data_IF_305987043078
#
_entry.id   IF_305987043078
#
_cell.length_a   1.000
_cell.length_b   1.000
_cell.length_c   1.000
_cell.angle_alpha   90.00
_cell.angle_beta   90.00
_cell.angle_gamma   90.00
#
_symmetry.space_group_name_H-M   'P 1'
#
loop_
_entity.id
_entity.type
_entity.pdbx_description
1 polymer ?
#
# COMPACT_ATOMS: atom_id res chain seq x y z
N UNK A 1 -5.50 31.90 -20.83
CA UNK A 1 -6.04 31.56 -19.44
C UNK A 1 -6.33 31.98 -18.46
N UNK A 2 -7.36 32.85 -17.90
CA UNK A 2 -7.42 32.87 -16.80
C UNK A 2 -8.72 32.13 -16.02
N UNK A 3 -7.52 31.39 -15.28
CA UNK A 3 -8.56 30.90 -14.08
C UNK A 3 -9.54 31.22 -12.73
N UNK A 4 -11.27 30.85 -13.31
CA UNK A 4 -11.86 31.78 -12.15
C UNK A 4 -12.59 30.32 -11.39
N UNK A 5 -12.40 30.17 -9.93
CA UNK A 5 -12.93 29.73 -9.35
C UNK A 5 -14.18 30.45 -8.53
N UNK A 6 -15.23 30.18 -9.10
CA UNK A 6 -16.88 30.45 -8.75
C UNK A 6 -17.24 29.44 -7.76
N UNK A 7 -16.73 28.42 -7.04
CA UNK A 7 -17.42 28.07 -5.48
C UNK A 7 -16.67 28.08 -4.70
N UNK A 8 -17.07 27.70 -3.40
CA UNK A 8 -16.48 27.87 -2.29
C UNK A 8 -15.28 26.72 -1.79
N UNK A 9 -15.59 26.02 -2.66
CA UNK A 9 -14.46 24.87 -2.27
C UNK A 9 -12.69 24.93 -3.16
N UNK A 10 -11.79 24.40 -2.16
CA UNK A 10 -10.20 24.34 -2.57
C UNK A 10 -10.23 24.43 -4.08
N UNK A 11 -9.78 25.25 -5.29
CA UNK A 11 -9.43 24.65 -6.24
C UNK A 11 -8.35 25.44 -6.89
N UNK A 12 -7.29 24.84 -7.42
CA UNK A 12 -6.30 24.89 -8.68
C UNK A 12 -6.29 24.56 -10.29
N UNK A 13 -5.90 25.31 -10.79
CA UNK A 13 -5.68 25.13 -12.42
C UNK A 13 -4.29 24.92 -12.91
N UNK A 14 -3.53 23.65 -13.46
CA UNK A 14 -2.33 24.27 -13.95
C UNK A 14 -2.19 23.20 -14.91
N UNK A 15 -1.27 23.48 -15.87
CA UNK A 15 -0.89 22.69 -17.08
C UNK A 15 -0.23 21.66 -16.87
N UNK A 16 0.04 20.15 -17.40
CA UNK A 16 0.84 19.44 -17.21
C UNK A 16 0.69 18.75 -19.22
N UNK A 17 2.05 18.90 -19.29
CA UNK A 17 1.90 17.74 -20.72
C UNK A 17 2.33 16.22 -20.28
N UNK A 18 1.51 15.32 -21.61
CA UNK A 18 2.01 14.37 -21.74
C UNK A 18 2.95 13.40 -21.60
N UNK A 19 2.73 12.27 -22.01
CA UNK A 19 3.61 11.41 -22.63
C UNK A 19 4.31 11.87 -24.51
N UNK A 20 3.32 12.37 -24.75
CA UNK A 20 3.56 13.15 -26.22
C UNK A 20 3.52 14.68 -26.40
N UNK A 21 3.48 15.21 -25.08
CA UNK A 21 4.39 16.81 -24.91
C UNK A 21 2.99 17.53 -25.75
N UNK A 22 1.82 16.93 -24.96
CA UNK A 22 0.92 18.01 -25.50
C UNK A 22 0.20 18.61 -24.15
N UNK A 23 0.13 19.98 -23.91
CA UNK A 23 -0.41 20.54 -23.05
C UNK A 23 -1.82 20.35 -22.59
N UNK A 24 -1.91 19.82 -21.23
CA UNK A 24 -3.06 19.46 -20.82
C UNK A 24 -3.37 20.56 -19.61
N UNK A 25 -4.82 21.18 -19.97
CA UNK A 25 -5.48 21.72 -18.80
C UNK A 25 -5.66 21.22 -17.69
N UNK A 26 -5.39 20.93 -16.62
CA UNK A 26 -5.82 20.18 -15.27
C UNK A 26 -6.47 21.39 -14.36
N UNK A 27 -7.34 20.81 -13.68
CA UNK A 27 -8.40 21.91 -12.62
C UNK A 27 -8.20 20.36 -11.43
N UNK A 28 -8.12 20.68 -10.27
CA UNK A 28 -8.32 20.24 -9.29
C UNK A 28 -9.26 20.85 -8.53
N UNK A 29 -9.81 20.29 -7.79
CA UNK A 29 -11.31 20.95 -6.71
C UNK A 29 -11.32 20.08 -5.30
N UNK A 30 -11.50 19.91 -4.37
CA UNK A 30 -11.53 19.03 -3.30
C UNK A 30 -13.09 19.91 -2.23
N UNK A 31 -13.69 18.43 -1.98
CA UNK A 31 -14.94 18.97 -1.49
C UNK A 31 -14.83 18.03 -0.25
N UNK A 32 -15.26 18.46 0.83
CA UNK A 32 -15.13 17.34 2.17
C UNK A 32 -16.40 17.21 2.87
N UNK A 33 -16.05 15.87 3.39
CA UNK A 33 -17.51 15.45 3.95
C UNK A 33 -17.11 14.98 5.59
N UNK A 34 -18.74 15.12 6.02
CA UNK A 34 -18.97 15.18 7.30
C UNK A 34 -19.59 13.74 7.24
N UNK A 35 -19.01 12.58 8.32
CA UNK A 35 -20.16 12.01 8.43
C UNK A 35 -20.61 11.57 9.54
N UNK A 36 -22.33 12.33 9.26
CA UNK A 36 -23.23 11.91 10.85
C UNK A 36 -23.81 10.81 10.81
N UNK A 37 -23.69 10.54 12.49
CA UNK A 37 -24.80 9.46 12.68
C UNK A 37 -26.23 9.58 12.90
N UNK A 38 -27.25 9.13 12.00
CA UNK A 38 -28.58 9.30 13.06
C UNK A 38 -29.44 8.66 13.96
N UNK A 39 -28.19 7.70 14.67
CA UNK A 39 -28.70 6.82 15.70
C UNK A 39 -29.06 5.70 15.30
N UNK A 40 -29.15 4.83 13.75
CA UNK A 40 -29.21 3.89 13.44
C UNK A 40 -27.78 3.09 13.02
N UNK A 41 -26.83 3.60 13.46
CA UNK A 41 -25.66 3.25 12.91
C UNK A 41 -25.48 3.51 11.55
N UNK A 42 -26.03 4.55 11.20
CA UNK A 42 -26.34 4.90 9.29
C UNK A 42 -25.63 6.17 9.58
N UNK A 43 -25.03 6.39 8.53
CA UNK A 43 -24.27 8.16 8.18
C UNK A 43 -24.79 8.50 7.02
N UNK A 44 -25.45 9.75 7.32
CA UNK A 44 -25.12 10.81 6.04
C UNK A 44 -23.73 11.47 5.81
N UNK A 45 -23.43 12.05 4.44
CA UNK A 45 -22.75 12.72 4.41
C UNK A 45 -22.69 14.23 4.24
N UNK A 46 -22.81 15.02 4.93
CA UNK A 46 -22.58 16.01 5.31
C UNK A 46 -21.98 17.20 4.51
N UNK A 47 -22.29 17.64 3.67
CA UNK A 47 -20.87 18.60 2.83
C UNK A 47 -20.25 19.69 3.68
N UNK A 48 -19.10 19.94 4.33
CA UNK A 48 -17.98 20.92 4.44
C UNK A 48 -18.13 22.25 3.77
N UNK A 49 -18.96 23.31 3.94
CA UNK A 49 -19.02 23.78 3.18
C UNK A 49 -18.64 25.82 4.20
N UNK A 50 -17.60 26.19 5.10
CA UNK A 50 -17.33 26.15 5.98
C UNK A 50 -15.66 26.75 5.52
N UNK A 51 -15.21 27.46 5.49
CA UNK A 51 -13.82 27.78 5.40
C UNK A 51 -13.07 27.02 6.56
N UNK A 52 -13.01 27.24 7.59
CA UNK A 52 -12.44 26.73 9.40
C UNK A 52 -12.39 25.01 9.25
N UNK A 53 -13.37 24.84 8.67
CA UNK A 53 -13.07 22.90 8.35
C UNK A 53 -13.26 22.25 7.08
N UNK A 54 -12.67 22.90 5.95
CA UNK A 54 -12.53 22.80 5.00
C UNK A 54 -11.36 22.18 5.05
N UNK A 55 -11.08 20.53 3.82
CA UNK A 55 -9.54 20.25 3.75
C UNK A 55 -8.78 20.88 2.61
N UNK A 56 -7.74 21.41 2.42
CA UNK A 56 -6.96 21.77 1.81
C UNK A 56 -6.45 20.76 0.67
N UNK A 57 -6.18 21.92 -0.43
CA UNK A 57 -5.74 21.04 -1.72
C UNK A 57 -4.34 20.26 -0.79
N UNK A 58 -4.20 19.30 -1.02
CA UNK A 58 -2.58 18.76 -0.58
C UNK A 58 -1.24 18.65 -2.04
N UNK A 59 -0.32 19.20 -1.80
CA UNK A 59 0.65 19.57 -2.60
C UNK A 59 2.02 18.51 -2.93
N UNK A 60 1.84 18.04 -1.48
CA UNK A 60 2.91 16.58 -0.96
C UNK A 60 2.61 15.65 -0.68
N UNK A 61 2.90 14.36 -0.33
CA UNK A 61 2.48 13.29 -0.11
C UNK A 61 2.46 13.91 1.46
N UNK A 62 1.13 13.06 2.19
CA UNK A 62 1.53 12.91 3.75
C UNK A 62 1.78 11.40 3.86
N UNK A 63 2.76 11.09 5.04
CA UNK A 63 3.05 10.15 5.50
C UNK A 63 2.07 9.92 7.05
N UNK A 64 1.89 8.11 7.28
CA UNK A 64 1.76 8.09 8.78
C UNK A 64 2.57 9.00 9.82
N UNK A 65 3.72 8.36 9.15
CA UNK A 65 5.37 8.43 10.20
C UNK A 65 6.34 9.06 8.78
N UNK A 66 7.45 8.63 9.52
CA UNK A 66 8.94 9.22 8.18
C UNK A 66 8.11 8.21 6.98
N UNK A 67 8.46 9.43 5.78
CA UNK A 67 8.90 9.24 4.75
C UNK A 67 9.53 7.95 4.15
N UNK A 68 9.46 7.15 3.09
CA UNK A 68 9.91 5.96 2.55
C UNK A 68 9.57 4.82 3.94
N UNK A 69 9.67 4.80 5.10
CA UNK A 69 9.36 3.94 6.07
C UNK A 69 8.16 3.97 6.66
N UNK A 70 6.60 4.31 6.35
CA UNK A 70 5.91 4.61 6.29
C UNK A 70 4.85 4.65 5.46
N UNK A 71 3.35 4.31 5.31
CA UNK A 71 2.48 3.88 4.65
C UNK A 71 2.29 5.78 3.72
N UNK A 72 1.73 5.55 3.31
CA UNK A 72 1.14 7.64 2.03
C UNK A 72 -0.43 7.24 2.96
N UNK A 73 -0.81 8.48 3.60
CA UNK A 73 -2.41 8.63 4.37
C UNK A 73 -2.80 9.36 3.28
N UNK A 74 -2.19 10.23 2.32
CA UNK A 74 -2.87 11.32 1.35
C UNK A 74 -1.57 11.01 0.48
N UNK A 75 -1.90 11.18 -0.84
CA UNK A 75 -1.11 11.77 -1.89
C UNK A 75 -1.27 13.08 -2.20
N UNK A 76 -0.70 13.67 -3.38
CA UNK A 76 -1.04 14.89 -3.34
C UNK A 76 -1.84 15.11 -4.22
N UNK A 77 -2.62 16.54 -4.61
CA UNK A 77 -3.69 15.91 -5.45
C UNK A 77 -3.37 16.91 -7.05
N UNK A 78 -2.00 16.48 -7.33
CA UNK A 78 -1.53 17.47 -7.99
C UNK A 78 -1.16 16.39 -9.37
N UNK A 79 -1.92 15.10 -9.49
CA UNK A 79 -2.11 14.25 -10.01
C UNK A 79 -2.67 14.74 -11.91
N UNK A 80 -2.02 13.97 -12.30
CA UNK A 80 -2.29 14.99 -13.96
C UNK A 80 -3.74 14.49 -14.48
N UNK A 81 -3.60 13.55 -14.32
CA UNK A 81 -4.99 12.48 -15.25
C UNK A 81 -4.80 10.87 -14.24
N UNK A 82 -6.38 10.56 -13.49
CA UNK A 82 -6.60 8.86 -13.63
C UNK A 82 -7.56 8.67 -14.67
N UNK A 83 -7.00 7.66 -15.15
CA UNK A 83 -8.36 6.48 -16.06
C UNK A 83 -9.16 5.98 -14.93
N UNK A 84 -9.10 5.94 -13.76
CA UNK A 84 -10.15 5.45 -12.50
C UNK A 84 -10.48 6.22 -11.56
N UNK A 85 -11.70 6.05 -11.01
CA UNK A 85 -11.68 6.59 -9.33
C UNK A 85 -11.49 5.81 -8.57
N UNK A 86 -10.22 6.27 -7.73
CA UNK A 86 -9.51 5.66 -6.32
C UNK A 86 -11.08 5.64 -5.51
N UNK A 87 -10.62 4.62 -4.89
CA UNK A 87 -11.26 4.98 -2.99
C UNK A 87 -10.10 4.12 -2.38
N UNK A 88 -10.14 5.48 -1.58
CA UNK A 88 -9.07 5.20 -0.52
C UNK A 88 -9.53 4.78 0.46
N UNK A 89 -9.10 4.37 1.66
CA UNK A 89 -9.82 4.16 2.81
C UNK A 89 -8.78 4.45 4.60
N UNK A 90 -8.53 5.02 5.00
CA UNK A 90 -7.63 5.18 6.24
C UNK A 90 -8.78 4.44 7.45
N UNK A 91 -8.43 3.64 7.87
CA UNK A 91 -9.07 3.05 9.01
C UNK A 91 -8.74 1.92 9.70
N UNK A 92 -9.29 1.69 10.41
CA UNK A 92 -8.82 0.86 12.00
C UNK A 92 -10.05 -0.44 11.94
N UNK A 93 -9.64 -1.61 11.97
CA UNK A 93 -10.12 -2.81 12.64
C UNK A 93 -10.63 -2.51 13.82
N UNK A 94 -11.80 -3.05 14.24
CA UNK A 94 -12.38 -3.21 15.45
C UNK A 94 -13.14 -4.38 15.94
N UNK A 95 -13.18 -4.67 16.76
CA UNK A 95 -13.91 -6.03 17.34
C UNK A 95 -15.14 -5.68 18.02
N UNK A 96 -16.57 -6.57 18.52
CA UNK A 96 -17.41 -5.76 18.54
C UNK A 96 -17.88 -5.78 19.83
N UNK A 97 -17.97 -4.69 20.51
CA UNK A 97 -17.86 -4.44 22.17
C UNK A 97 -17.07 -4.31 22.75
N UNK A 98 -15.39 -4.09 21.92
CA UNK A 98 -14.19 -4.24 22.50
C UNK A 98 -14.25 -5.47 22.79
N UNK A 99 -14.85 -6.55 23.03
CA UNK A 99 -14.51 -7.72 23.26
C UNK A 99 -13.00 -8.79 22.35
N UNK A 100 -11.89 -8.75 22.85
CA UNK A 100 -11.16 -9.43 22.17
C UNK A 100 -11.32 -10.65 21.54
N UNK A 101 -10.53 -10.91 20.30
CA UNK A 101 -10.85 -11.49 19.31
C UNK A 101 -9.86 -11.53 18.99
N UNK A 102 -9.73 -13.07 18.11
CA UNK A 102 -8.54 -13.91 17.60
C UNK A 102 -8.04 -13.52 16.19
N UNK A 103 -9.29 -12.86 15.41
CA UNK A 103 -9.60 -12.31 14.34
C UNK A 103 -10.84 -11.68 13.92
N UNK A 104 -10.92 -11.13 12.88
CA UNK A 104 -11.83 -10.72 12.63
C UNK A 104 -12.22 -10.30 10.86
N UNK A 105 -13.47 -10.59 10.36
CA UNK A 105 -13.45 -9.97 8.90
C UNK A 105 -13.98 -8.52 9.01
N UNK A 106 -13.02 -8.04 7.97
CA UNK A 106 -12.98 -7.08 7.66
C UNK A 106 -14.17 -6.49 6.23
N UNK A 107 -14.78 -6.03 5.88
CA UNK A 107 -15.32 -5.79 4.30
C UNK A 107 -15.43 -4.12 4.27
N UNK A 108 -15.27 -3.44 2.86
CA UNK A 108 -15.72 -2.13 2.34
C UNK A 108 -16.67 -2.44 1.36
N UNK A 109 -17.82 -2.40 1.36
CA UNK A 109 -18.86 -2.09 -0.22
C UNK A 109 -19.55 -1.06 -0.42
N UNK A 110 -18.83 -1.26 -1.70
CA UNK A 110 -19.87 0.14 -2.43
C UNK A 110 -20.82 -0.20 -3.03
N UNK A 111 -21.98 0.64 -2.97
CA UNK A 111 -23.23 0.27 -4.06
C UNK A 111 -23.31 1.30 -4.54
N UNK A 112 -24.24 1.32 -6.13
CA UNK A 112 -24.45 1.73 -6.92
C UNK A 112 -26.21 2.27 -6.00
N UNK A 113 -26.70 3.46 -6.49
CA UNK A 113 -28.07 4.25 -6.06
C UNK A 113 -28.99 2.60 -6.21
N UNK A 114 -28.81 1.81 -7.75
CA UNK A 114 -29.78 0.55 -7.87
C UNK A 114 -29.54 -0.68 -6.70
N UNK A 115 -28.11 -0.56 -5.70
CA UNK A 115 -27.54 -1.18 -5.24
C UNK A 115 -27.32 -2.27 -5.97
N UNK A 116 -26.53 -2.21 -7.07
CA UNK A 116 -25.07 -3.08 -7.63
C UNK A 116 -23.66 -2.68 -7.24
N UNK A 117 -23.05 -3.63 -6.59
CA UNK A 117 -21.87 -3.49 -6.09
C UNK A 117 -21.09 -3.06 -7.12
N UNK A 118 -20.58 -1.94 -6.77
CA UNK A 118 -19.26 -1.17 -7.65
C UNK A 118 -17.99 -1.61 -7.11
N UNK A 119 -17.76 -1.78 -5.79
CA UNK A 119 -16.68 -2.73 -5.13
C UNK A 119 -17.15 -3.77 -4.19
N UNK A 120 -16.45 -4.23 -3.88
CA UNK A 120 -16.46 -5.62 -2.61
C UNK A 120 -14.56 -5.92 -2.31
N UNK A 121 -14.22 -4.93 -1.31
CA UNK A 121 -13.06 -5.32 -0.57
C UNK A 121 -13.16 -6.08 0.58
N UNK A 122 -13.01 -7.36 0.65
CA UNK A 122 -12.82 -8.42 2.68
C UNK A 122 -11.43 -8.16 2.52
N UNK A 123 -11.22 -8.27 3.57
CA UNK A 123 -9.77 -8.60 4.74
C UNK A 123 -10.18 -9.62 6.37
N UNK A 124 -9.46 -10.47 6.00
CA UNK A 124 -9.14 -11.05 7.43
C UNK A 124 -7.99 -10.48 7.89
N UNK A 125 -8.41 -9.86 9.61
CA UNK A 125 -7.69 -9.16 10.24
C UNK A 125 -7.58 -9.75 11.48
N UNK A 126 -6.18 -10.24 11.70
CA UNK A 126 -5.66 -11.16 12.93
C UNK A 126 -5.18 -10.67 13.87
N UNK A 127 -4.93 -10.87 15.21
CA UNK A 127 -3.74 -11.21 16.55
C UNK A 127 -2.36 -10.89 15.81
N UNK A 128 -1.58 -10.85 16.67
CA UNK A 128 -0.09 -11.09 16.86
C UNK A 128 -0.23 -12.53 16.62
N UNK A 129 0.97 -12.85 15.78
CA UNK A 129 1.35 -13.98 15.72
C UNK A 129 2.43 -14.32 14.88
N UNK A 130 3.64 -15.58 14.17
CA UNK A 130 4.35 -15.87 13.87
C UNK A 130 5.00 -16.76 13.39
N UNK A 131 5.35 -17.21 12.11
CA UNK A 131 6.03 -18.66 12.55
C UNK A 131 7.25 -18.72 13.28
N UNK A 132 7.48 -19.67 13.81
CA UNK A 132 7.86 -20.37 14.49
C UNK A 132 8.45 -21.82 14.44
N UNK A 133 10.07 -21.90 14.12
CA UNK A 133 10.84 -23.31 13.80
C UNK A 133 10.23 -23.91 15.57
N UNK A 134 9.53 -25.19 14.64
CA UNK A 134 9.84 -26.61 15.57
C UNK A 134 10.53 -27.67 15.80
N UNK A 135 11.02 -27.69 14.35
CA UNK A 135 12.52 -28.30 14.35
C UNK A 135 13.71 -27.95 13.72
N UNK A 136 14.61 -28.44 12.86
CA UNK A 136 15.97 -27.56 12.28
C UNK A 136 15.44 -27.54 10.72
N UNK A 137 13.92 -28.21 10.31
CA UNK A 137 13.41 -27.77 8.71
C UNK A 137 11.98 -27.28 9.17
N UNK A 138 11.51 -27.22 9.93
CA UNK A 138 10.05 -27.10 10.22
C UNK A 138 9.77 -25.72 10.53
N UNK A 139 8.76 -25.45 9.96
CA UNK A 139 8.06 -23.65 10.51
C UNK A 139 6.49 -24.37 11.04
N UNK A 140 6.03 -23.56 12.06
CA UNK A 140 4.14 -24.06 12.65
C UNK A 140 4.41 -21.83 12.45
N UNK A 141 2.72 -21.66 12.04
CA UNK A 141 2.20 -20.66 12.54
C UNK A 141 1.14 -20.81 13.85
N UNK A 142 1.93 -19.67 14.89
CA UNK A 142 1.59 -19.33 16.04
C UNK A 142 0.30 -19.33 15.67
N UNK A 143 -1.13 -19.67 16.77
CA UNK A 143 -2.58 -19.19 16.97
C UNK A 143 -2.13 -17.44 17.72
N UNK A 144 -3.24 -16.84 16.84
CA UNK A 144 -3.40 -15.53 17.10
C UNK A 144 -3.36 -15.12 18.48
N UNK A 145 -2.97 -13.84 18.81
CA UNK A 145 -2.99 -13.48 20.38
C UNK A 145 -4.16 -12.65 20.23
N UNK A 146 -5.44 -12.79 21.30
CA UNK A 146 -6.29 -12.15 21.21
C UNK A 146 -5.79 -10.25 21.06
N UNK A 147 -7.13 -9.69 20.06
CA UNK A 147 -6.63 -8.30 20.35
C UNK A 147 -8.12 -7.56 20.03
N UNK A 148 -8.24 -6.17 20.32
CA UNK A 148 -10.11 -5.37 20.21
C UNK A 148 -9.46 -4.74 19.10
N UNK A 149 -8.36 -4.11 18.41
CA UNK A 149 -8.53 -3.20 17.60
C UNK A 149 -6.86 -3.39 16.34
N UNK A 150 -6.93 -3.09 15.35
CA UNK A 150 -5.50 -2.50 14.43
C UNK A 150 -5.79 -1.75 13.40
N UNK A 151 -5.05 -0.55 13.34
CA UNK A 151 -5.12 0.03 12.00
C UNK A 151 -4.99 -0.93 10.90
N UNK A 152 -5.67 -0.39 10.04
CA UNK A 152 -5.39 -1.44 8.73
C UNK A 152 -4.51 -0.56 7.30
N UNK A 153 -3.39 -0.79 7.86
CA UNK A 153 -2.32 -0.24 7.16
C UNK A 153 -1.02 -1.12 6.27
N UNK A 154 -0.89 -1.16 5.49
CA UNK A 154 0.24 -2.12 4.92
C UNK A 154 1.60 -2.75 5.88
N UNK A 155 1.65 -2.14 6.69
CA UNK A 155 2.80 -2.75 7.54
C UNK A 155 2.32 -4.19 8.25
N UNK A 156 1.23 -4.34 8.18
CA UNK A 156 0.41 -5.33 8.83
C UNK A 156 0.31 -6.80 7.24
N UNK A 157 0.45 -5.74 6.26
CA UNK A 157 0.23 -7.15 5.53
C UNK A 157 1.89 -7.59 4.70
N UNK A 158 1.15 -8.81 4.26
CA UNK A 158 2.02 -9.86 3.27
C UNK A 158 3.45 -8.92 2.86
N UNK A 159 4.63 -8.80 2.77
CA UNK A 159 5.86 -8.15 2.16
C UNK A 159 7.08 -7.97 2.92
N UNK A 160 7.48 -6.98 2.96
CA UNK A 160 8.69 -6.47 3.90
C UNK A 160 9.92 -6.37 3.23
N UNK A 161 10.84 -6.20 3.94
CA UNK A 161 12.67 -6.50 3.43
C UNK A 161 13.31 -7.36 4.56
N UNK A 162 14.07 -8.07 3.38
CA UNK A 162 15.48 -8.88 4.12
C UNK A 162 17.20 -7.78 4.46
N UNK A 163 16.98 -7.41 5.06
CA UNK A 163 18.02 -6.18 4.97
C UNK A 163 19.49 -6.81 6.03
N UNK A 164 20.14 -6.61 5.82
CA UNK A 164 21.77 -7.10 6.70
C UNK A 164 22.56 -5.76 6.38
N UNK A 165 23.05 -5.03 7.70
CA UNK A 165 23.94 -4.14 7.25
C UNK A 165 25.26 -4.78 8.19
N UNK A 166 26.26 -3.74 7.80
CA UNK A 166 27.42 -4.68 8.48
C UNK A 166 28.26 -4.65 9.80
N UNK A 167 27.37 -4.12 10.45
CA UNK A 167 27.26 -4.54 11.84
C UNK A 167 26.20 -5.45 12.83
N UNK A 168 25.33 -6.17 11.10
CA UNK A 168 24.15 -6.92 12.23
C UNK A 168 25.07 -8.10 12.59
N UNK A 169 24.51 -9.05 12.94
CA UNK A 169 24.33 -10.39 13.64
C UNK A 169 24.31 -10.82 12.58
N UNK A 170 25.07 -12.14 11.70
CA UNK A 170 24.98 -12.79 10.87
C UNK A 170 25.28 -11.98 9.23
N UNK A 171 26.20 -11.09 9.61
CA UNK A 171 26.87 -10.40 8.65
C UNK A 171 28.10 -11.35 7.47
N UNK A 172 28.40 -11.80 8.12
CA UNK A 172 29.32 -12.82 8.17
C UNK A 172 29.43 -14.39 6.73
N UNK A 173 28.04 -14.41 7.56
CA UNK A 173 26.95 -15.43 7.05
C UNK A 173 26.20 -14.90 5.55
N UNK A 174 26.48 -14.09 5.37
CA UNK A 174 25.66 -13.68 3.77
C UNK A 174 26.44 -14.11 2.93
N UNK A 175 25.35 -14.62 2.02
CA UNK A 175 26.39 -15.22 0.66
C UNK A 175 26.82 -13.94 -0.32
N UNK A 176 27.94 -14.31 -1.15
CA UNK A 176 28.68 -13.42 -1.75
C UNK A 176 27.93 -12.92 -2.95
N UNK A 177 27.21 -13.26 -3.73
CA UNK A 177 26.06 -13.25 -4.62
C UNK A 177 25.11 -12.56 -4.26
N UNK A 178 24.68 -11.91 -3.07
CA UNK A 178 23.79 -11.41 -2.24
C UNK A 178 24.17 -10.42 -1.97
N UNK A 179 25.40 -9.77 -1.74
CA UNK A 179 25.97 -8.81 -1.20
C UNK A 179 25.90 -7.52 -2.44
N UNK A 180 25.07 -6.58 -1.79
CA UNK A 180 25.42 -5.30 -2.63
C UNK A 180 26.64 -4.99 -3.09
N UNK A 181 26.71 -4.47 -4.09
CA UNK A 181 28.20 -4.11 -5.07
C UNK A 181 28.50 -2.32 -4.45
N UNK A 182 30.20 -1.72 -4.25
CA UNK A 182 30.49 -0.84 -4.12
C UNK A 182 29.20 0.20 -4.43
N UNK A 183 29.34 0.52 -6.05
CA UNK A 183 28.32 1.03 -7.01
C UNK A 183 27.06 1.13 -5.75
N UNK A 184 26.08 -0.05 -6.19
CA UNK A 184 24.53 -0.49 -5.73
C UNK A 184 24.95 0.75 -3.95
N UNK A 185 25.74 0.26 -2.73
CA UNK A 185 25.72 0.57 -1.81
C UNK A 185 26.08 2.34 -1.95
N UNK A 186 26.65 3.13 -3.63
CA UNK A 186 27.02 4.39 -2.97
C UNK A 186 25.47 5.30 -3.49
N UNK A 187 24.78 4.45 -4.21
CA UNK A 187 23.52 5.09 -4.56
C UNK A 187 22.36 4.79 -3.72
N UNK A 188 22.64 3.58 -3.18
CA UNK A 188 21.41 3.40 -2.08
C UNK A 188 20.53 5.03 -1.47
N UNK A 189 19.51 4.88 -1.03
CA UNK A 189 18.51 5.63 -0.43
C UNK A 189 19.49 5.85 1.02
N UNK A 190 19.80 5.03 1.99
CA UNK A 190 20.28 5.17 3.17
C UNK A 190 21.77 5.00 2.79
N UNK A 191 22.35 6.64 2.96
CA UNK A 191 23.88 6.65 2.03
C UNK A 191 24.59 6.71 3.29
N UNK A 192 23.96 7.01 4.44
CA UNK A 192 24.83 6.74 5.82
C UNK A 192 25.17 4.83 6.27
N UNK A 193 23.90 4.80 5.94
CA UNK A 193 24.33 3.07 6.24
C UNK A 193 24.30 2.15 5.17
N UNK A 194 24.29 2.34 4.16
CA UNK A 194 24.45 1.14 3.12
C UNK A 194 24.09 -0.36 3.55
N UNK A 195 23.39 -1.14 3.38
CA UNK A 195 23.40 -2.00 3.89
C UNK A 195 24.36 -3.12 3.05
N UNK A 196 24.48 -4.29 3.63
CA UNK A 196 25.57 -5.24 3.18
C UNK A 196 24.91 -5.89 2.21
N UNK A 197 23.40 -6.68 2.23
CA UNK A 197 22.35 -7.19 1.47
C UNK A 197 21.10 -6.74 1.70
N UNK A 198 20.11 -6.54 0.86
CA UNK A 198 19.11 -5.80 0.91
C UNK A 198 18.14 -6.54 -0.44
N UNK A 199 16.92 -7.38 0.22
CA UNK A 199 15.76 -7.62 -0.85
C UNK A 199 14.66 -7.52 -0.13
N UNK A 200 13.83 -6.57 -0.93
CA UNK A 200 12.20 -6.13 -0.68
C UNK A 200 11.31 -7.08 -1.51
N UNK A 201 10.41 -7.20 -0.89
CA UNK A 201 8.95 -7.26 -1.18
C UNK A 201 8.78 -6.18 -2.06
N UNK A 202 8.61 -6.31 -3.75
CA UNK A 202 8.46 -5.10 -4.56
C UNK A 202 6.67 -4.54 -4.71
N UNK A 203 5.78 -5.37 -4.05
CA UNK A 203 4.43 -5.38 -3.95
C UNK A 203 4.23 -4.48 -2.80
N UNK A 204 5.11 -4.67 -1.87
CA UNK A 204 4.69 -4.15 -0.25
C UNK A 204 5.80 -4.38 0.35
N UNK A 205 7.38 -3.06 0.35
CA UNK A 205 8.56 -3.35 1.33
C UNK A 205 8.25 -3.10 1.88
N UNK A 206 7.06 -2.14 3.32
CA UNK A 206 6.72 -1.94 4.19
C UNK A 206 6.34 -3.13 5.05
N UNK A 207 5.96 -4.02 3.93
CA UNK A 207 4.53 -5.40 5.19
C UNK A 207 5.77 -6.07 5.77
N UNK A 208 5.12 -7.45 6.36
CA UNK A 208 6.00 -8.06 6.91
C UNK A 208 5.86 -9.78 6.44
N UNK A 209 6.21 -10.55 6.58
CA UNK A 209 6.71 -12.09 6.20
C UNK A 209 7.36 -12.63 4.84
N UNK A 210 7.69 -11.35 4.36
CA UNK A 210 8.58 -11.65 3.17
C UNK A 210 9.89 -12.33 3.87
N UNK A 211 10.68 -13.89 3.56
CA UNK A 211 11.56 -13.87 3.95
C UNK A 211 12.84 -15.12 3.05
N UNK A 212 13.94 -14.58 2.66
CA UNK A 212 14.44 -14.94 1.53
C UNK A 212 15.61 -16.18 2.10
N UNK A 213 15.69 -17.27 1.90
CA UNK A 213 16.97 -18.12 1.49
C UNK A 213 18.11 -17.75 2.51
N UNK A 214 18.57 -16.83 1.51
CA UNK A 214 19.92 -16.25 2.50
C UNK A 214 19.71 -15.74 3.18
N UNK A 215 18.57 -15.03 3.76
CA UNK A 215 18.45 -13.97 4.56
C UNK A 215 18.07 -14.78 6.37
N UNK A 216 17.11 -16.10 5.91
CA UNK A 216 17.19 -17.06 6.81
C UNK A 216 18.23 -18.00 7.01
N UNK A 217 19.32 -18.03 6.28
CA UNK A 217 20.36 -18.64 6.62
C UNK A 217 21.67 -17.91 7.17
N UNK A 218 21.73 -16.43 6.96
CA UNK A 218 22.44 -15.19 7.68
C UNK A 218 21.68 -14.75 9.08
N UNK A 219 20.35 -14.76 9.40
CA UNK A 219 20.26 -14.64 10.94
C UNK A 219 20.05 -15.61 11.82
N UNK A 220 19.94 -16.84 11.34
CA UNK A 220 19.40 -18.31 11.98
C UNK A 220 18.60 -18.22 12.45
N UNK A 221 17.23 -17.46 12.62
CA UNK A 221 16.21 -16.93 13.42
C UNK A 221 15.24 -18.38 13.31
N UNK A 222 14.94 -18.33 14.54
CA UNK A 222 13.76 -19.16 14.83
C UNK A 222 12.54 -18.73 15.34
N UNK A 223 12.20 -17.48 14.75
CA UNK A 223 11.05 -16.85 14.68
C UNK A 223 10.85 -15.28 13.24
N UNK A 224 9.64 -15.56 12.73
CA UNK A 224 9.38 -13.93 12.28
C UNK A 224 8.02 -13.78 12.26
N UNK A 225 7.78 -12.80 12.61
CA UNK A 225 6.20 -12.15 12.25
C UNK A 225 5.76 -12.61 11.14
N UNK A 226 4.10 -12.56 11.24
CA UNK A 226 3.38 -13.28 10.08
C UNK A 226 2.24 -11.64 9.83
N UNK A 227 2.13 -11.82 8.85
CA UNK A 227 0.99 -10.93 8.23
C UNK A 227 0.09 -10.90 9.11
N UNK A 228 -0.53 -9.93 9.42
CA UNK A 228 -1.97 -9.99 10.30
C UNK A 228 -3.05 -9.29 9.43
N UNK A 229 -2.83 -9.01 7.92
CA UNK A 229 -3.92 -8.32 7.14
C UNK A 229 -3.88 -9.27 5.90
N UNK A 230 -5.26 -9.92 5.37
CA UNK A 230 -4.80 -11.38 4.36
C UNK A 230 -6.19 -11.00 3.70
N UNK A 231 -5.80 -11.56 2.53
CA UNK A 231 -7.35 -11.92 1.89
C UNK A 231 -7.93 -13.07 2.57
N UNK A 232 -9.34 -13.63 2.34
CA UNK A 232 -9.67 -14.55 3.33
C UNK A 232 -9.41 -15.69 2.13
N UNK A 233 -9.10 -15.39 0.71
CA UNK A 233 -9.73 -16.66 0.06
C UNK A 233 -8.16 -17.39 -0.44
N UNK A 234 -6.97 -16.22 0.06
CA UNK A 234 -5.73 -16.83 -0.04
C UNK A 234 -5.01 -16.37 0.80
N UNK A 235 -4.88 -17.15 2.23
CA UNK A 235 -4.31 -16.52 3.57
C UNK A 235 -2.93 -16.99 3.45
N UNK A 236 -1.86 -16.67 4.16
CA UNK A 236 -0.30 -17.09 4.41
C UNK A 236 0.30 -17.92 5.25
N UNK A 237 0.31 -19.42 4.66
CA UNK A 237 0.12 -20.57 5.65
C UNK A 237 1.51 -20.98 6.00
N UNK A 238 1.80 -21.47 7.03
CA UNK A 238 2.85 -22.16 7.29
C UNK A 238 3.81 -23.19 6.10
N UNK A 239 2.62 -23.97 5.21
CA UNK A 239 3.41 -24.30 3.91
C UNK A 239 3.60 -23.04 2.90
N UNK A 240 3.31 -21.84 2.66
CA UNK A 240 3.57 -20.64 2.18
C UNK A 240 4.78 -19.95 2.31
N UNK A 241 4.83 -19.87 3.83
CA UNK A 241 6.08 -19.46 4.46
C UNK A 241 7.08 -20.69 4.22
N UNK A 242 7.21 -21.62 4.59
CA UNK A 242 7.80 -22.94 4.40
C UNK A 242 8.49 -22.75 3.00
N UNK A 243 7.67 -22.84 1.67
CA UNK A 243 8.27 -22.71 0.33
C UNK A 243 9.19 -21.67 -0.12
N UNK A 244 8.58 -20.51 0.69
CA UNK A 244 9.13 -18.92 0.29
C UNK A 244 10.57 -19.24 1.28
N UNK A 245 10.54 -19.41 1.94
CA UNK A 245 12.42 -19.46 2.88
C UNK A 245 13.54 -20.76 2.32
N UNK A 246 12.79 -21.28 1.73
CA UNK A 246 13.45 -22.57 0.68
C UNK A 246 13.53 -22.73 -0.48
N UNK A 247 12.90 -21.09 -1.10
CA UNK A 247 13.14 -20.77 -2.53
C UNK A 247 12.35 -21.39 -3.16
N UNK A 248 11.41 -22.27 -3.52
CA UNK A 248 10.55 -23.00 -3.90
C UNK A 248 9.14 -22.03 -4.55
N UNK A 249 8.39 -22.28 -5.70
CA UNK A 249 7.34 -21.84 -6.32
C UNK A 249 6.02 -22.57 -6.40
N UNK A 250 6.01 -23.33 -5.61
CA UNK A 250 5.03 -24.35 -5.47
C UNK A 250 3.70 -23.72 -5.21
N UNK A 251 3.77 -22.64 -4.78
CA UNK A 251 2.59 -21.61 -4.08
C UNK A 251 1.87 -21.02 -4.97
N UNK A 252 0.85 -21.01 -5.27
CA UNK A 252 -0.03 -19.95 -5.96
C UNK A 252 0.60 -18.42 -5.74
N UNK A 253 0.64 -17.67 -6.55
CA UNK A 253 1.37 -16.36 -6.54
C UNK A 253 0.43 -15.64 -5.77
N UNK A 254 -1.05 -15.99 -5.55
CA UNK A 254 -1.93 -14.79 -4.90
C UNK A 254 -2.23 -14.68 -3.38
N UNK A 255 -1.17 -16.36 -3.21
CA UNK A 255 -0.94 -16.30 -1.25
C UNK A 255 0.16 -15.49 -1.01
N UNK A 256 0.93 -14.43 -2.10
CA UNK A 256 1.69 -14.01 -1.63
C UNK A 256 1.12 -12.13 -1.90
N UNK A 257 0.02 -11.85 -2.16
CA UNK A 257 -0.39 -10.29 -3.03
C UNK A 257 -0.58 -9.77 -1.65
N UNK A 258 -0.15 -8.75 -1.26
CA UNK A 258 -0.57 -8.06 -0.29
C UNK A 258 -2.03 -7.13 -0.05
N UNK A 259 -2.83 -7.73 1.14
CA UNK A 259 -3.94 -7.52 0.87
C UNK A 259 -3.78 -5.80 2.19
N UNK A 260 -5.08 -5.08 1.69
CA UNK A 260 -4.74 -3.87 2.48
C UNK A 260 -5.72 -3.28 1.93
N UNK A 261 -6.02 -1.84 2.41
CA UNK A 261 -6.34 -0.54 2.17
C UNK A 261 -5.51 0.53 2.52
N UNK A 262 -6.30 1.19 1.55
CA UNK A 262 -5.56 2.73 1.05
C UNK A 262 -4.83 2.75 0.56
N UNK A 263 -3.26 3.71 -0.02
CA UNK A 263 -2.65 3.78 -0.97
C UNK A 263 -1.60 2.81 -0.82
N UNK A 264 -1.28 2.25 -2.60
CA UNK A 264 -0.05 1.81 -2.81
C UNK A 264 0.73 2.68 -3.23
N UNK A 265 1.98 2.44 -2.88
CA UNK A 265 3.13 3.46 -3.11
C UNK A 265 3.63 3.88 -4.33
N UNK A 266 4.14 4.80 -4.87
CA UNK A 266 4.46 5.26 -6.20
C UNK A 266 5.49 4.00 -6.49
N UNK A 267 6.52 4.31 -5.84
CA UNK A 267 8.07 3.06 -6.18
C UNK A 267 7.42 1.80 -6.11
N UNK A 268 6.30 1.56 -5.11
CA UNK A 268 5.70 -0.66 -5.41
C UNK A 268 5.18 -0.54 -6.19
N UNK A 269 5.51 -2.22 -6.71
CA UNK A 269 4.59 -2.91 -7.73
C UNK A 269 3.49 -2.89 -7.06
N UNK A 270 2.27 -2.59 -7.69
CA UNK A 270 2.53 -2.41 -9.77
C UNK A 270 2.28 -0.84 -10.15
N UNK A 271 2.51 -0.28 -9.62
CA UNK A 271 2.61 0.91 -9.67
C UNK A 271 3.89 1.34 -10.80
N UNK A 272 4.71 1.08 -10.03
CA UNK A 272 6.30 0.90 -10.63
C UNK A 272 6.47 0.43 -11.93
N UNK A 273 5.65 -0.36 -12.52
CA UNK A 273 5.84 -0.64 -13.82
C UNK A 273 5.12 -0.02 -14.76
N UNK A 274 4.04 1.29 -14.58
CA UNK A 274 3.53 1.82 -14.65
C UNK A 274 3.97 3.12 -15.32
N UNK A 275 5.31 3.08 -14.40
CA UNK A 275 6.40 4.89 -14.68
C UNK A 275 6.66 4.87 -15.98
N UNK A 276 7.15 3.96 -16.68
CA UNK A 276 7.60 3.87 -18.08
C UNK A 276 9.21 3.82 -17.64
N UNK A 277 9.65 3.44 -18.92
CA UNK A 277 11.44 3.12 -18.73
C UNK A 277 12.19 4.23 -18.47
N UNK A 278 13.30 4.43 -17.67
CA UNK A 278 13.83 5.66 -17.46
C UNK A 278 15.59 5.05 -17.43
N UNK A 279 15.77 4.63 -18.72
CA UNK A 279 17.04 3.93 -19.10
C UNK A 279 17.99 5.30 -19.46
N UNK A 280 19.00 5.13 -20.12
CA UNK A 280 20.07 5.85 -21.00
C UNK A 280 19.55 6.53 -21.94
N UNK A 281 18.85 6.16 -22.87
CA UNK A 281 18.07 6.35 -23.98
C UNK A 281 17.01 7.58 -23.62
N UNK A 282 16.34 7.35 -22.46
CA UNK A 282 15.35 8.55 -21.84
C UNK A 282 16.18 9.44 -21.41
N UNK A 283 17.24 9.11 -20.67
CA UNK A 283 18.24 10.64 -19.44
C UNK A 283 18.98 10.95 -20.89
N UNK A 284 19.28 10.35 -22.04
CA UNK A 284 20.04 11.65 -23.05
C UNK A 284 18.87 11.84 -24.46
N UNK A 285 17.59 11.53 -24.46
CA UNK A 285 17.11 11.89 -25.91
C UNK A 285 15.84 12.49 -25.40
N UNK A 286 15.18 12.26 -24.25
CA UNK A 286 13.97 12.33 -23.70
C UNK A 286 13.99 13.62 -22.04
N UNK A 287 14.92 13.61 -21.26
CA UNK A 287 14.89 13.93 -20.28
C UNK A 287 14.74 15.63 -20.16
N UNK A 288 13.82 16.39 -19.80
CA UNK A 288 13.12 16.00 -18.49
C UNK A 288 11.60 15.29 -18.77
N UNK A 289 11.33 14.85 -19.62
CA UNK A 289 9.86 14.51 -19.82
C UNK A 289 10.18 13.58 -19.66
N UNK A 290 8.21 12.72 -19.60
CA UNK A 290 8.32 11.34 -19.11
C UNK A 290 8.28 10.75 -20.37
N UNK A 291 8.60 9.31 -20.12
CA UNK A 291 8.70 8.13 -20.60
C UNK A 291 7.75 8.11 -21.67
N UNK A 292 7.98 7.40 -23.11
CA UNK A 292 6.81 7.35 -24.09
C UNK A 292 5.95 6.30 -23.53
N UNK A 293 6.62 5.17 -23.54
CA UNK A 293 5.91 4.03 -22.43
C UNK A 293 5.29 4.14 -21.49
N UNK A 294 5.27 5.67 -20.48
CA UNK A 294 4.63 5.87 -19.43
C UNK A 294 2.71 6.02 -19.70
N UNK A 295 2.13 5.13 -18.32
CA UNK A 295 0.75 4.79 -18.58
C UNK A 295 0.06 5.46 -17.44
N UNK A 296 -0.72 6.22 -17.80
CA UNK A 296 -1.41 7.43 -16.90
C UNK A 296 -2.04 6.37 -15.29
N UNK A 297 -2.45 5.41 -15.70
CA UNK A 297 -2.87 4.30 -14.52
C UNK A 297 -1.61 4.38 -13.21
N UNK A 298 -0.53 5.12 -13.71
CA UNK A 298 0.42 4.82 -12.52
C UNK A 298 -0.02 5.97 -11.20
N UNK A 299 -0.89 6.90 -11.51
CA UNK A 299 -1.89 7.98 -10.98
C UNK A 299 -2.65 7.42 -10.25
N UNK A 300 -3.54 6.05 -10.92
CA UNK A 300 -3.92 6.04 -9.73
C UNK A 300 -3.36 4.94 -8.57
N UNK A 301 -4.00 5.79 -7.04
CA UNK A 301 -3.20 4.94 -6.29
C UNK A 301 -3.52 4.35 -5.18
N UNK A 302 -5.27 3.67 -5.51
CA UNK A 302 -5.77 2.72 -4.99
C UNK A 302 -5.77 1.58 -5.18
N UNK A 303 -5.48 0.01 -4.65
CA UNK A 303 -5.49 -1.10 -5.15
C UNK A 303 -6.16 -0.92 -6.40
N UNK A 304 -5.68 -1.84 -7.36
CA UNK A 304 -7.12 -2.08 -8.60
C UNK A 304 -8.28 -2.95 -8.20
N UNK A 305 -8.15 -3.50 -7.25
CA UNK A 305 -9.56 -3.53 -6.36
C UNK A 305 -10.88 -2.60 -5.73
N UNK A 306 -9.75 -1.61 -5.89
CA UNK A 306 -10.34 -0.49 -4.80
C UNK A 306 -10.73 0.85 -5.97
N UNK A 307 -10.88 0.33 -7.26
CA UNK A 307 -10.77 1.82 -9.03
C UNK A 307 -12.04 1.10 -9.54
N UNK A 308 -12.90 2.13 -9.17
CA UNK A 308 -13.97 2.38 -10.27
C UNK A 308 -14.23 3.18 -11.18
N UNK A 309 -14.65 3.42 -12.18
CA UNK A 309 -14.77 3.93 -13.72
C UNK A 309 -15.34 5.72 -12.89
N UNK A 310 -16.34 5.44 -11.90
CA UNK A 310 -16.47 6.95 -11.49
C UNK A 310 -17.49 6.54 -10.60
N UNK A 311 -17.38 7.75 -9.32
CA UNK A 311 -18.49 7.79 -8.32
C UNK A 311 -19.71 8.28 -8.29
N UNK A 312 -20.54 7.73 -8.96
CA UNK A 312 -22.05 7.99 -9.39
C UNK A 312 -22.78 8.72 -7.65
N UNK A 313 -23.59 9.74 -8.08
CA UNK A 313 -24.26 10.17 -7.20
C UNK A 313 -25.39 9.23 -6.36
N UNK A 314 -25.01 9.48 -5.18
CA UNK A 314 -26.55 8.77 -4.47
C UNK A 314 -25.57 6.82 -4.18
N UNK A 315 -24.51 6.50 -4.29
CA UNK A 315 -23.55 5.66 -3.54
C UNK A 315 -23.88 5.82 -2.48
N UNK A 316 -23.70 4.37 -1.59
CA UNK A 316 -23.66 3.85 0.07
C UNK A 316 -22.37 2.91 0.04
N UNK A 317 -22.13 3.43 0.99
CA UNK A 317 -20.54 2.34 1.52
C UNK A 317 -21.32 1.88 2.60
N UNK A 318 -20.79 0.48 2.58
CA UNK A 318 -20.93 -0.37 3.82
C UNK A 318 -19.86 -0.75 4.16
N UNK A 319 -20.03 -0.89 5.62
CA UNK A 319 -18.00 -1.23 6.45
C UNK A 319 -18.38 -2.16 7.01
N UNK A 320 -17.79 -3.20 7.49
CA UNK A 320 -17.87 -4.21 8.44
C UNK A 320 -16.83 -4.06 9.02
N UNK A 321 -16.77 -4.47 10.47
CA UNK A 321 -15.23 -4.17 11.01
C UNK A 321 -14.42 -3.31 11.21
N UNK A 322 -14.81 -2.25 11.18
CA UNK A 322 -13.97 -1.06 10.46
C UNK A 322 -14.55 -0.20 11.47
#
# INVERSE_FOLDING_TARGET
>A
MEFRNLTPFPALYYVMRDKDDRENFVVVMKTTYRLTENGTARFWAELIDDEADMALLCFQDEYRHDMHHSMVIQESDMSPFKPRCDIIINGTAHALGNQPVDSLPVSVTLLSPENQPLMNKKLVVTGERAFRRTDKKTWELTLPQPFTSLPVVWIYAFGGECRINGQDKGNDAVPEYCLLSQEARSVHPDRNNPPLAHSVYPANPIGRGYITPWYLTATQADSFPAPRIEQPDNPFTAEAFQALVNGHSNVPADVYRPAGLGITGRSWQPRLARAGTYDHSWLTQRHPYLPQDFEFSYWNAAPEDQQIAALPPGCRFILSGL
#
